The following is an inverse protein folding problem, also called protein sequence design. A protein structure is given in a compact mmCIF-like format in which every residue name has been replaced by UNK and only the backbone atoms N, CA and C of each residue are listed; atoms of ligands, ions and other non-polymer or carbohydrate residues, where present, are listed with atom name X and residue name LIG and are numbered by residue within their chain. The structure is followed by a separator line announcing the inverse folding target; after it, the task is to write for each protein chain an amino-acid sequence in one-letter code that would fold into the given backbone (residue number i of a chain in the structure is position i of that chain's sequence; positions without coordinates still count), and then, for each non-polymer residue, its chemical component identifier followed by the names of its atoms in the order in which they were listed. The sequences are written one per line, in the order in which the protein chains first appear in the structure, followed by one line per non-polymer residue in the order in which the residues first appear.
data_IF_486998751248
#
_entry.id   IF_486998751248
#
_cell.length_a   1.000
_cell.length_b   1.000
_cell.length_c   1.000
_cell.angle_alpha   90.00
_cell.angle_beta   90.00
_cell.angle_gamma   90.00
#
_symmetry.space_group_name_H-M   'P 1'
#
loop_
_entity.id
_entity.type
_entity.pdbx_description
1 polymer ?
#
# COMPACT_ATOMS: atom_id res chain seq x y z
N UNK A 1 -15.53 -2.42 3.19
CA UNK A 1 -14.63 -2.89 3.08
C UNK A 1 -13.10 -3.98 2.27
N UNK A 2 -13.85 -4.24 1.37
CA UNK A 2 -12.75 -4.80 0.26
C UNK A 2 -11.81 -3.86 -0.32
N UNK A 3 -12.87 -2.44 -0.49
CA UNK A 3 -12.26 -1.41 -1.36
C UNK A 3 -11.16 -0.76 -0.37
N UNK A 4 -11.24 -0.74 1.28
CA UNK A 4 -9.98 -0.73 1.93
C UNK A 4 -8.67 -1.84 1.18
N UNK A 5 -8.87 -2.87 1.64
CA UNK A 5 -7.86 -4.05 0.93
C UNK A 5 -7.06 -3.79 -0.21
N UNK A 6 -8.10 -3.86 -1.42
CA UNK A 6 -7.60 -3.10 -2.69
C UNK A 6 -6.77 -2.01 -2.56
N UNK A 7 -6.88 -0.84 -2.07
CA UNK A 7 -6.12 0.06 -2.69
C UNK A 7 -5.72 0.64 -1.44
N UNK A 8 -5.56 -0.12 -0.31
CA UNK A 8 -5.29 0.49 0.98
C UNK A 8 -5.18 1.97 1.68
N UNK A 9 -6.47 2.41 1.07
CA UNK A 9 -6.99 3.60 1.24
C UNK A 9 -7.05 4.02 2.89
N UNK A 10 -7.04 5.04 2.79
CA UNK A 10 -7.33 5.82 4.79
C UNK A 10 -8.80 6.01 4.97
N UNK A 11 -9.70 5.75 6.40
CA UNK A 11 -10.83 5.83 6.07
C UNK A 11 -11.31 7.18 5.98
N UNK A 12 -10.60 8.36 6.15
CA UNK A 12 -10.92 9.53 6.31
C UNK A 12 -10.93 9.94 4.60
N UNK A 13 -10.32 9.19 3.83
CA UNK A 13 -10.21 9.48 2.33
C UNK A 13 -11.54 8.44 1.65
N UNK A 14 -11.73 7.52 2.40
CA UNK A 14 -12.50 6.20 1.82
C UNK A 14 -14.05 6.97 2.00
N UNK A 15 -14.42 7.58 3.13
CA UNK A 15 -15.86 8.46 3.37
C UNK A 15 -16.23 9.48 2.89
N UNK A 16 -15.14 9.98 2.57
CA UNK A 16 -15.12 11.53 1.40
C UNK A 16 -15.07 11.18 0.16
N UNK A 17 -15.02 10.10 -0.40
CA UNK A 17 -14.52 10.11 -1.68
C UNK A 17 -15.80 10.40 -2.26
N UNK A 18 -15.70 11.37 -3.64
CA UNK A 18 -16.92 11.55 -4.88
C UNK A 18 -16.84 10.39 -5.41
N UNK A 19 -17.97 10.21 -6.57
CA UNK A 19 -17.65 8.88 -7.07
C UNK A 19 -17.11 9.54 -8.81
N UNK A 20 -16.88 10.63 -8.61
CA UNK A 20 -15.69 11.41 -10.01
C UNK A 20 -14.25 10.96 -9.42
N UNK A 21 -14.00 10.31 -8.04
CA UNK A 21 -13.03 9.91 -7.93
C UNK A 21 -12.42 9.27 -8.02
N UNK A 22 -13.11 7.90 -8.08
CA UNK A 22 -13.16 6.54 -8.42
C UNK A 22 -13.47 5.87 -10.30
N UNK A 23 -12.18 5.52 -10.58
CA UNK A 23 -12.42 4.76 -11.92
C UNK A 23 -11.99 3.73 -11.60
N UNK A 24 -12.87 2.56 -11.73
CA UNK A 24 -12.75 0.92 -11.56
C UNK A 24 -11.69 0.23 -12.96
N UNK A 25 -12.71 1.25 -14.22
CA UNK A 25 -12.23 0.37 -15.38
C UNK A 25 -10.31 1.07 -15.56
N UNK A 26 -9.67 1.71 -15.43
CA UNK A 26 -8.22 2.06 -15.10
C UNK A 26 -7.83 1.71 -13.26
N UNK A 27 -8.81 0.91 -12.40
CA UNK A 27 -8.20 0.30 -11.53
C UNK A 27 -7.83 1.61 -10.48
N UNK A 28 -8.50 2.78 -10.78
CA UNK A 28 -7.73 4.05 -9.96
C UNK A 28 -9.16 4.67 -9.06
N UNK A 29 -8.45 5.51 -7.92
CA UNK A 29 -8.68 5.98 -6.81
C UNK A 29 -8.10 7.44 -6.63
N UNK A 30 -8.52 8.43 -7.09
CA UNK A 30 -8.02 10.10 -6.92
C UNK A 30 -8.26 10.04 -5.47
N UNK A 31 -7.51 10.31 -4.92
CA UNK A 31 -7.51 10.62 -3.09
C UNK A 31 -6.95 12.34 -3.06
N UNK A 32 -7.49 13.20 -3.87
CA UNK A 32 -7.12 14.41 -4.10
C UNK A 32 -8.73 15.16 -3.01
N UNK A 33 -7.29 16.42 -2.26
CA UNK A 33 -8.30 17.68 -1.54
C UNK A 33 -9.04 18.25 -2.38
N UNK A 34 -8.70 18.64 -3.52
CA UNK A 34 -9.31 19.24 -4.76
C UNK A 34 -11.01 18.69 -5.51
N UNK A 35 -10.67 17.26 -5.04
CA UNK A 35 -12.31 16.98 -5.39
C UNK A 35 -12.92 16.65 -4.10
N UNK A 36 -12.73 17.06 -3.12
CA UNK A 36 -13.32 17.15 -1.50
C UNK A 36 -12.96 15.92 -0.59
N UNK A 37 -11.65 15.25 -0.98
CA UNK A 37 -11.44 14.15 -0.40
C UNK A 37 -10.51 14.41 0.93
N UNK A 38 -11.12 13.64 2.24
CA UNK A 38 -10.49 14.38 3.09
C UNK A 38 -9.17 13.63 3.45
N UNK A 39 -8.13 13.78 3.28
CA UNK A 39 -6.49 13.44 3.32
C UNK A 39 -5.89 13.62 4.62
N UNK A 40 -5.38 12.78 4.86
CA UNK A 40 -4.41 13.09 6.29
C UNK A 40 -2.80 13.91 5.62
N UNK A 41 -2.71 15.30 6.38
CA UNK A 41 -1.74 15.96 5.90
C UNK A 41 -1.36 16.45 4.87
N UNK A 42 -2.65 16.82 3.84
CA UNK A 42 -3.11 17.45 2.60
C UNK A 42 -2.58 16.22 1.94
N UNK A 43 -1.64 15.28 2.02
CA UNK A 43 -1.20 14.79 0.86
C UNK A 43 -2.27 14.12 -0.23
N UNK A 44 -1.93 14.23 -1.34
CA UNK A 44 -2.85 13.76 -2.48
C UNK A 44 -1.98 13.08 -3.83
N UNK A 45 -2.91 11.96 -4.32
CA UNK A 45 -1.94 11.06 -5.00
C UNK A 45 -3.28 10.30 -5.40
N UNK A 46 -3.39 9.96 -6.69
CA UNK A 46 -3.76 8.83 -7.81
C UNK A 46 -3.73 7.73 -7.33
N UNK A 47 -4.15 7.08 -6.34
CA UNK A 47 -4.20 5.33 -5.77
C UNK A 47 -4.28 4.38 -7.03
N UNK A 48 -3.86 3.22 -6.70
CA UNK A 48 -4.26 2.02 -7.54
C UNK A 48 -4.74 0.69 -6.93
N UNK A 49 -5.80 0.24 -7.54
CA UNK A 49 -6.34 -1.27 -6.54
C UNK A 49 -5.40 -2.10 -7.32
N UNK A 50 -5.29 -3.63 -6.18
CA UNK A 50 -4.52 -4.30 -6.39
C UNK A 50 -5.48 -5.14 -7.19
N UNK A 51 -5.02 -5.88 -8.62
CA UNK A 51 -5.57 -6.07 -9.29
C UNK A 51 -5.90 -7.73 -8.94
N UNK A 52 -7.38 -8.04 -8.28
CA UNK A 52 -7.85 -9.20 -7.60
C UNK A 52 -9.42 -9.27 -8.20
N UNK A 53 -9.61 -9.83 -9.38
CA UNK A 53 -10.37 -9.65 -10.21
C UNK A 53 -12.12 -10.38 -9.06
N UNK A 54 -11.69 -11.03 -8.22
CA UNK A 54 -12.90 -11.55 -7.97
C UNK A 54 -13.62 -10.90 -6.63
N UNK A 55 -12.28 -9.85 -5.88
CA UNK A 55 -12.43 -8.68 -5.32
C UNK A 55 -13.45 -7.32 -5.71
N UNK A 56 -12.49 -7.19 -7.22
CA UNK A 56 -13.00 -6.08 -8.16
C UNK A 56 -14.59 -5.97 -8.56
N UNK A 57 -14.70 -7.80 -8.70
CA UNK A 57 -16.33 -8.04 -9.51
C UNK A 57 -17.05 -7.83 -8.26
N UNK A 58 -16.87 -8.14 -6.91
CA UNK A 58 -17.71 -6.97 -5.64
C UNK A 58 -17.64 -6.00 -4.98
N UNK A 59 -16.45 -5.07 -5.38
CA UNK A 59 -16.26 -3.63 -5.61
C UNK A 59 -16.98 -2.87 -6.75
N UNK A 60 -17.42 -3.47 -7.84
CA UNK A 60 -17.59 -3.04 -8.96
C UNK A 60 -19.31 -2.86 -8.88
N UNK A 61 -19.86 -4.30 -8.06
CA UNK A 61 -21.24 -4.27 -8.33
C UNK A 61 -21.63 -3.16 -7.15
N UNK A 62 -21.12 -2.53 -5.98
CA UNK A 62 -21.82 -1.61 -5.44
C UNK A 62 -21.33 -0.62 -6.24
N UNK A 63 -20.03 0.16 -6.49
CA UNK A 63 -19.74 0.95 -7.64
C UNK A 63 -21.05 1.55 -8.59
N UNK A 64 -21.73 0.58 -9.00
CA UNK A 64 -22.50 0.24 -10.21
C UNK A 64 -24.04 0.56 -9.25
N UNK A 65 -23.96 0.30 -8.34
CA UNK A 65 -25.16 0.82 -7.39
C UNK A 65 -25.84 1.79 -6.74
N UNK A 66 -24.65 2.54 -6.61
CA UNK A 66 -24.44 3.84 -6.01
C UNK A 66 -24.18 4.78 -7.02
N UNK A 67 -23.91 4.61 -8.53
CA UNK A 67 -24.37 5.54 -9.71
C UNK A 67 -25.77 5.31 -9.90
N UNK A 68 -25.93 4.43 -9.74
CA UNK A 68 -27.82 3.98 -10.11
C UNK A 68 -28.34 5.31 -9.48
N UNK A 69 -27.84 6.17 -8.32
CA UNK A 69 -28.71 6.77 -7.39
C UNK A 69 -28.45 8.27 -7.15
N UNK A 70 -26.85 7.89 -7.63
CA UNK A 70 -25.67 9.36 -7.09
C UNK A 70 -25.86 10.17 -8.26
N UNK A 71 -25.29 11.66 -8.50
CA UNK A 71 -24.43 12.43 -9.55
C UNK A 71 -23.19 11.97 -9.20
N UNK A 72 -22.19 12.12 -10.08
CA UNK A 72 -21.10 12.45 -10.08
C UNK A 72 -20.51 13.05 -8.96
N UNK A 73 -20.43 13.85 -8.28
CA UNK A 73 -20.25 14.54 -7.11
C UNK A 73 -20.89 13.72 -5.37
N UNK A 74 -22.12 12.80 -5.94
CA UNK A 74 -22.20 12.34 -4.64
C UNK A 74 -21.22 11.25 -4.09
N UNK A 75 -21.69 11.15 -2.97
CA UNK A 75 -20.27 9.76 -2.05
C UNK A 75 -20.39 8.82 -2.22
N UNK A 76 -19.36 7.82 -2.21
CA UNK A 76 -19.01 6.60 -2.70
C UNK A 76 -19.40 5.43 -1.82
N UNK A 77 -18.85 6.18 -0.66
CA UNK A 77 -19.43 5.45 0.52
C UNK A 77 -20.68 6.21 0.78
N UNK A 78 -22.06 5.80 0.10
CA UNK A 78 -23.27 6.45 0.05
C UNK A 78 -24.03 6.57 1.20
N UNK A 79 -24.21 7.89 1.40
CA UNK A 79 -25.10 8.03 2.98
C UNK A 79 -26.47 7.48 2.81
N UNK A 80 -27.00 7.00 3.77
CA UNK A 80 -28.25 5.80 3.90
C UNK A 80 -29.23 7.09 4.80
N UNK A 81 -30.65 7.01 4.29
CA UNK A 81 -31.70 8.01 4.89
C UNK A 81 -32.10 6.70 5.90
N UNK A 82 -32.16 7.56 7.00
CA UNK A 82 -32.39 7.14 8.47
C UNK A 82 -34.49 6.33 8.38
N UNK A 83 -35.08 7.18 7.01
CA UNK A 83 -36.47 6.81 7.26
C UNK A 83 -36.23 5.22 6.22
N UNK A 84 -35.86 5.38 5.37
CA UNK A 84 -36.04 4.56 4.22
C UNK A 84 -35.03 3.41 4.56
N UNK A 85 -34.02 3.96 4.83
CA UNK A 85 -32.94 2.52 4.96
C UNK A 85 -32.12 2.27 3.33
N UNK A 86 -32.73 3.52 2.45
CA UNK A 86 -32.08 3.77 0.93
C UNK A 86 -30.98 4.52 0.93
N UNK A 87 -30.24 4.39 -0.28
CA UNK A 87 -29.15 5.40 -0.83
C UNK A 87 -29.85 7.14 -1.09
N UNK A 88 -29.33 7.76 0.34
CA UNK A 88 -29.89 9.31 0.10
C UNK A 88 -29.32 10.20 -0.91
N UNK A 89 -29.83 10.40 -1.85
CA UNK A 89 -29.66 11.00 -3.08
C UNK A 89 -29.31 12.79 -3.14
N UNK A 90 -29.76 13.29 -1.78
CA UNK A 90 -29.79 14.63 -1.46
C UNK A 90 -28.87 14.88 -0.47
N UNK A 91 -28.04 13.94 0.63
CA UNK A 91 -27.44 13.84 1.58
C UNK A 91 -25.48 13.76 0.58
N UNK A 92 -24.96 15.02 0.87
CA UNK A 92 -23.96 15.28 0.49
C UNK A 92 -22.70 15.38 1.62
N UNK A 93 -23.25 15.31 2.76
CA UNK A 93 -22.59 15.78 3.92
C UNK A 93 -20.96 15.24 4.27
N UNK A 94 -19.79 15.25 4.51
CA UNK A 94 -18.96 14.80 4.80
C UNK A 94 -18.68 15.31 6.51
N UNK A 95 -19.98 14.86 7.54
CA UNK A 95 -19.58 15.01 8.69
C UNK A 95 -18.35 14.66 9.15
N UNK A 96 -17.92 14.96 10.42
CA UNK A 96 -16.61 14.34 11.32
C UNK A 96 -17.06 13.09 11.79
N UNK A 97 -18.38 12.67 11.54
CA UNK A 97 -18.54 11.05 12.31
C UNK A 97 -19.21 9.84 11.01
N UNK A 98 -18.20 10.36 9.98
CA UNK A 98 -18.72 9.29 8.80
C UNK A 98 -17.65 8.07 9.01
N UNK A 99 -16.46 8.76 9.64
CA UNK A 99 -15.55 7.64 9.59
C UNK A 99 -16.08 6.60 11.12
N UNK A 100 -16.33 7.49 11.93
CA UNK A 100 -17.15 6.38 12.84
C UNK A 100 -18.28 5.49 12.86
N UNK A 101 -19.21 5.97 11.53
CA UNK A 101 -20.32 5.23 10.81
C UNK A 101 -19.38 4.20 10.39
N UNK A 102 -18.72 4.64 9.34
CA UNK A 102 -18.27 3.04 8.48
C UNK A 102 -17.38 2.44 9.47
N UNK A 103 -16.90 2.61 10.76
CA UNK A 103 -16.30 1.88 11.94
C UNK A 103 -17.66 0.87 12.25
N UNK A 104 -18.62 1.48 12.87
CA UNK A 104 -20.00 0.84 13.57
C UNK A 104 -20.37 -0.01 12.75
N UNK A 105 -20.50 0.18 11.04
CA UNK A 105 -21.45 -0.42 10.50
C UNK A 105 -20.27 -1.65 10.10
N UNK A 106 -18.77 -1.76 9.83
CA UNK A 106 -18.39 -2.70 9.62
C UNK A 106 -18.07 -3.70 10.74
N UNK A 107 -18.56 -2.96 11.90
CA UNK A 107 -18.21 -4.18 13.44
C UNK A 107 -19.83 -4.64 13.35
N UNK A 108 -20.71 -4.01 12.70
CA UNK A 108 -21.97 -4.73 13.31
C UNK A 108 -21.93 -5.98 12.16
N UNK A 109 -21.83 -5.46 10.69
CA UNK A 109 -21.42 -6.44 9.38
C UNK A 109 -21.01 -7.53 9.94
N UNK A 110 -19.70 -7.35 10.50
CA UNK A 110 -18.91 -8.79 10.58
C UNK A 110 -19.32 -9.68 12.01
N UNK A 111 -20.08 -8.61 12.72
CA UNK A 111 -20.92 -9.53 13.94
C UNK A 111 -21.79 -10.69 13.25
N UNK A 112 -22.69 -10.03 11.98
CA UNK A 112 -24.00 -10.53 11.58
C UNK A 112 -23.49 -11.67 10.54
N UNK A 113 -22.15 -12.03 10.37
CA UNK A 113 -21.48 -13.01 9.72
C UNK A 113 -20.35 -13.84 10.58
N UNK A 114 -20.41 -13.64 11.67
CA UNK A 114 -19.82 -14.56 13.03
C UNK A 114 -18.61 -14.32 12.49
N UNK A 115 -17.95 -12.96 11.97
CA UNK A 115 -16.38 -13.20 11.66
C UNK A 115 -15.63 -12.01 12.88
N UNK A 116 -14.60 -12.15 13.37
CA UNK A 116 -13.43 -11.33 13.93
C UNK A 116 -13.55 -9.75 13.60
N UNK A 117 -14.05 -8.87 14.65
CA UNK A 117 -13.83 -7.75 14.37
C UNK A 117 -12.28 -7.38 13.41
N UNK A 118 -12.07 -7.07 12.18
CA UNK A 118 -11.11 -6.25 11.36
C UNK A 118 -11.24 -4.59 11.43
N UNK A 119 -10.80 -3.72 12.23
CA UNK A 119 -10.59 -2.00 11.88
C UNK A 119 -10.16 -1.71 10.66
N UNK A 120 -10.47 -0.26 9.41
CA UNK A 120 -10.05 -0.33 8.64
C UNK A 120 -8.85 -0.35 8.72
N UNK A 121 -8.00 0.25 9.62
CA UNK A 121 -6.24 -0.38 9.43
C UNK A 121 -5.56 -1.32 9.38
N UNK A 122 -6.94 -2.41 9.81
CA UNK A 122 -6.22 -3.90 10.12
C UNK A 122 -6.66 -4.05 8.70
N UNK A 123 -7.01 -3.36 7.52
CA UNK A 123 -7.40 -3.81 6.31
C UNK A 123 -6.23 -3.28 5.51
N UNK A 124 -5.81 -1.80 5.68
CA UNK A 124 -5.28 -1.17 5.20
C UNK A 124 -2.99 -1.93 5.41
N UNK A 125 -3.43 -2.29 6.58
CA UNK A 125 -2.04 -3.35 6.50
C UNK A 125 -2.42 -4.64 6.33
N UNK A 126 -3.45 -5.26 5.70
CA UNK A 126 -3.51 -6.37 5.09
C UNK A 126 -3.21 -6.09 3.71
N UNK A 127 -3.81 -4.66 3.44
CA UNK A 127 -3.07 -4.50 1.83
C UNK A 127 -1.73 -4.48 1.78
N UNK A 128 -0.85 -3.80 3.03
CA UNK A 128 0.40 -3.49 2.83
C UNK A 128 1.10 -5.14 2.77
N UNK A 129 0.56 -6.23 3.73
CA UNK A 129 1.50 -7.31 4.10
C UNK A 129 1.43 -7.74 2.79
N UNK A 130 -0.07 -8.08 2.23
CA UNK A 130 -0.32 -8.88 1.21
C UNK A 130 0.23 -8.33 -0.27
N UNK A 131 0.58 -7.11 -0.58
CA UNK A 131 1.18 -6.37 -1.94
C UNK A 131 3.03 -6.64 -1.31
N UNK A 132 3.05 -6.52 -0.61
CA UNK A 132 4.37 -6.88 -0.06
C UNK A 132 4.98 -8.22 -0.01
N UNK A 133 4.50 -9.11 0.24
CA UNK A 133 4.32 -10.69 -0.13
C UNK A 133 4.55 -10.65 -1.50
N UNK A 134 3.71 -10.05 -2.39
CA UNK A 134 4.29 -10.02 -3.98
C UNK A 134 5.07 -9.55 -4.94
N UNK A 135 5.59 -8.49 -3.89
CA UNK A 135 6.57 -7.77 -4.28
C UNK A 135 7.95 -8.52 -4.63
N UNK A 136 8.70 -8.36 -5.74
CA UNK A 136 9.90 -8.54 -6.45
C UNK A 136 11.27 -8.22 -6.08
N UNK A 137 10.59 -6.75 -5.97
CA UNK A 137 11.99 -5.86 -5.86
C UNK A 137 11.72 -4.53 -5.34
N UNK A 138 12.92 -3.80 -4.68
CA UNK A 138 13.04 -2.74 -4.30
C UNK A 138 11.61 -1.77 -5.02
N UNK A 139 11.51 -1.60 -6.50
CA UNK A 139 10.63 -0.65 -7.40
C UNK A 139 9.20 -1.39 -6.76
N UNK A 140 9.09 -2.38 -6.92
CA UNK A 140 7.95 -2.96 -6.47
C UNK A 140 7.63 -1.94 -4.87
N UNK A 141 8.12 -2.45 -4.08
CA UNK A 141 8.39 -2.20 -2.47
C UNK A 141 8.24 -0.01 -2.74
N UNK A 142 8.73 0.75 -2.97
CA UNK A 142 8.54 1.60 -3.67
C UNK A 142 7.11 2.47 -4.02
N UNK A 143 6.68 1.78 -5.06
CA UNK A 143 5.06 1.80 -5.64
C UNK A 143 4.19 1.69 -4.85
N UNK A 144 4.41 0.46 -3.94
CA UNK A 144 3.32 0.12 -2.74
C UNK A 144 3.35 1.02 -1.33
N UNK A 145 4.67 1.03 -0.78
CA UNK A 145 4.81 2.72 -0.65
C UNK A 145 4.45 3.86 -0.77
N UNK A 146 4.44 4.46 -2.23
CA UNK A 146 3.34 5.25 -2.95
C UNK A 146 2.27 5.34 -3.10
N UNK A 147 1.70 4.33 -3.62
CA UNK A 147 0.13 4.00 -3.22
C UNK A 147 -0.38 3.71 -1.70
N UNK A 148 0.74 3.90 -0.56
CA UNK A 148 0.21 4.08 0.78
C UNK A 148 0.06 5.59 1.07
N UNK A 149 0.80 6.42 0.15
CA UNK A 149 1.13 7.47 0.51
C UNK A 149 2.00 7.83 2.15
N UNK A 150 2.87 6.71 2.26
CA UNK A 150 4.04 6.95 3.04
C UNK A 150 5.24 7.88 2.89
N UNK A 151 5.55 8.57 3.98
CA UNK A 151 6.51 9.58 3.97
C UNK A 151 7.90 8.52 3.72
N UNK A 152 8.14 7.45 3.99
CA UNK A 152 9.16 7.13 3.88
C UNK A 152 8.75 5.28 3.64
N UNK A 153 9.79 4.62 2.68
CA UNK A 153 10.16 3.31 2.25
C UNK A 153 10.11 2.54 4.01
N UNK A 154 10.89 2.76 5.37
CA UNK A 154 10.61 2.72 6.38
C UNK A 154 9.52 2.40 6.94
N UNK A 155 8.81 2.83 6.54
CA UNK A 155 6.97 2.47 6.99
C UNK A 155 6.52 1.17 6.64
N UNK A 156 6.92 0.97 4.95
CA UNK A 156 6.58 -0.64 4.60
C UNK A 156 7.96 -1.56 4.93
N UNK A 157 9.18 -1.50 4.69
CA UNK A 157 9.94 -2.37 5.44
C UNK A 157 9.63 -3.11 6.90
N UNK A 158 8.86 -2.54 7.47
CA UNK A 158 8.28 -3.27 8.83
C UNK A 158 7.14 -4.25 8.51
N UNK A 159 7.06 -4.00 7.20
CA UNK A 159 6.07 -5.65 6.57
C UNK A 159 7.14 -6.26 5.62
N UNK A 160 8.73 -6.51 6.02
CA UNK A 160 9.36 -7.60 5.06
C UNK A 160 10.53 -7.90 6.26
N UNK A 161 9.65 -8.14 7.63
CA UNK A 161 10.77 -9.48 8.76
C UNK A 161 10.96 -10.21 8.03
N UNK A 162 12.86 -10.60 7.28
CA UNK A 162 13.04 -11.81 6.35
C UNK A 162 13.29 -12.49 7.91
N UNK A 163 13.20 -13.91 7.85
CA UNK A 163 13.70 -14.72 8.54
C UNK A 163 14.95 -15.23 7.93
N UNK A 164 15.68 -15.13 9.10
CA UNK A 164 17.13 -15.44 9.04
C UNK A 164 17.89 -15.81 8.03
N UNK A 165 17.55 -17.16 7.67
CA UNK A 165 17.25 -17.95 6.61
C UNK A 165 17.28 -17.31 5.44
N UNK A 166 16.08 -17.11 4.98
CA UNK A 166 15.73 -16.13 3.90
C UNK A 166 17.03 -15.04 3.71
N UNK A 167 16.99 -14.04 4.39
CA UNK A 167 18.32 -13.25 4.55
C UNK A 167 19.14 -13.85 3.98
N UNK A 168 20.02 -15.11 4.98
CA UNK A 168 21.34 -15.23 4.19
C UNK A 168 21.38 -16.07 2.89
N UNK A 169 20.07 -16.55 2.10
CA UNK A 169 20.22 -17.23 1.12
C UNK A 169 20.32 -16.12 -0.21
N UNK A 170 19.71 -14.94 0.43
CA UNK A 170 19.42 -13.49 -0.83
C UNK A 170 20.81 -12.91 -0.72
N UNK A 171 21.77 -12.75 0.84
CA UNK A 171 22.67 -11.88 0.81
C UNK A 171 23.85 -13.15 0.01
N UNK A 172 23.64 -14.43 0.29
CA UNK A 172 24.49 -14.97 -0.43
C UNK A 172 24.34 -15.26 -2.12
N UNK A 173 23.40 -15.23 -2.74
CA UNK A 173 23.22 -15.26 -4.04
C UNK A 173 23.35 -13.64 -4.88
N UNK A 174 23.38 -13.10 -4.37
CA UNK A 174 23.06 -11.44 -4.57
C UNK A 174 24.89 -11.30 -5.56
N UNK A 175 25.86 -11.48 -4.90
CA UNK A 175 27.39 -11.32 -5.40
C UNK A 175 27.36 -12.63 -6.51
N UNK A 176 26.68 -13.58 -6.13
CA UNK A 176 26.97 -14.91 -7.24
C UNK A 176 27.14 -14.42 -8.58
N UNK A 177 25.74 -14.26 -8.59
CA UNK A 177 25.02 -14.30 -10.02
C UNK A 177 25.63 -13.10 -10.82
N UNK A 178 25.58 -11.53 -10.41
CA UNK A 178 26.34 -10.66 -11.01
C UNK A 178 27.45 -10.15 -11.17
N UNK A 179 28.31 -11.00 -10.52
CA UNK A 179 30.06 -11.16 -11.10
C UNK A 179 30.30 -11.78 -11.99
N UNK A 180 29.86 -12.97 -12.54
CA UNK A 180 29.13 -14.06 -13.79
C UNK A 180 29.08 -13.45 -14.56
N UNK A 181 28.60 -11.96 -14.84
CA UNK A 181 27.84 -11.18 -15.95
C UNK A 181 28.24 -9.95 -16.07
N UNK A 182 29.05 -9.10 -15.55
CA UNK A 182 29.01 -7.78 -15.40
C UNK A 182 30.83 -7.56 -15.10
N UNK A 183 31.36 -7.53 -16.44
CA UNK A 183 32.79 -7.18 -15.73
C UNK A 183 33.58 -6.08 -15.44
N UNK A 184 32.66 -5.30 -15.20
CA UNK A 184 32.98 -3.42 -14.84
C UNK A 184 32.40 -4.03 -13.14
N UNK A 185 31.85 -5.05 -12.80
CA UNK A 185 31.57 -5.06 -11.05
C UNK A 185 33.29 -6.49 -10.90
N UNK A 186 33.34 -6.89 -11.45
CA UNK A 186 34.58 -7.71 -11.54
C UNK A 186 35.69 -7.25 -10.84
N UNK A 187 35.83 -6.06 -11.94
CA UNK A 187 37.03 -5.26 -11.62
C UNK A 187 37.40 -4.17 -10.72
N UNK A 188 35.83 -3.85 -10.05
CA UNK A 188 35.94 -3.23 -8.44
C UNK A 188 36.36 -4.08 -7.71
N UNK A 189 36.04 -5.42 -7.53
CA UNK A 189 36.18 -6.46 -6.69
C UNK A 189 37.94 -6.74 -6.63
N UNK A 190 38.00 -6.84 -8.06
CA UNK A 190 39.45 -6.94 -8.01
C UNK A 190 40.33 -5.65 -7.49
N UNK A 191 40.02 -4.69 -7.54
CA UNK A 191 40.79 -3.58 -7.40
C UNK A 191 40.27 -3.41 -6.14
N UNK A 192 39.66 -3.49 -5.31
CA UNK A 192 39.21 -3.35 -3.50
C UNK A 192 40.56 -4.73 -3.29
N UNK A 193 40.12 -6.00 -3.15
CA UNK A 193 41.00 -7.06 -2.92
C UNK A 193 42.71 -6.75 -3.04
N UNK A 194 43.29 -6.12 -4.31
CA UNK A 194 44.38 -5.40 -4.64
C UNK A 194 44.83 -4.66 -3.48
N UNK A 195 44.15 -3.17 -3.10
CA UNK A 195 44.10 -2.86 -2.51
C UNK A 195 44.49 -2.93 -0.67
N UNK A 196 43.52 -3.85 -0.60
CA UNK A 196 43.60 -4.46 0.86
C UNK A 196 44.63 -5.31 0.64
N UNK A 197 45.22 -6.21 0.05
CA UNK A 197 46.33 -7.10 0.28
C UNK A 197 47.23 -6.04 0.50
N UNK A 198 47.77 -4.98 -0.26
CA UNK A 198 48.63 -4.08 -0.55
C UNK A 198 48.84 -3.41 1.06
N UNK A 199 48.03 -3.14 1.25
CA UNK A 199 47.95 -2.37 3.06
C UNK A 199 48.00 -3.69 3.82
N UNK A 200 47.45 -4.81 3.75
CA UNK A 200 47.81 -5.55 4.85
C UNK A 200 49.31 -6.20 4.73
N UNK A 201 49.63 -6.27 3.37
CA UNK A 201 51.21 -6.91 3.52
C UNK A 201 52.43 -5.80 3.83
N UNK A 202 51.78 -4.06 3.70
CA UNK A 202 52.59 -3.22 4.60
C UNK A 202 52.56 -3.39 5.73
N UNK A 203 51.66 -3.21 6.54
CA UNK A 203 51.33 -3.84 7.79
C UNK A 203 51.97 -4.79 7.95
N UNK A 204 51.97 -6.06 7.93
CA UNK A 204 53.03 -7.34 8.37
C UNK A 204 54.18 -6.79 7.89
N UNK A 205 54.65 -6.56 6.98
CA UNK A 205 55.77 -5.81 6.53
C UNK A 205 56.47 -5.18 7.68
N UNK A 206 55.87 -4.28 7.78
CA UNK A 206 56.34 -3.29 9.27
C UNK A 206 55.87 -3.70 10.90
N UNK A 207 55.70 -4.82 11.09
CA UNK A 207 55.54 -5.75 12.20
C UNK A 207 56.77 -6.64 12.79
N UNK A 208 57.19 -7.28 11.08
CA UNK A 208 58.75 -7.73 11.12
C UNK A 208 59.80 -7.19 11.47
N UNK A 209 59.88 -5.42 11.46
CA UNK A 209 60.97 -4.88 11.56
C UNK A 209 61.09 -4.50 12.86
N UNK A 210 60.11 -4.95 13.49
CA UNK A 210 60.12 -4.48 14.99
C UNK A 210 60.80 -5.90 15.51
#
# INVERSE_FOLDING_TARGET
MLCWFLTGIRIGAFVSLPLKAVDLSKLEVKQWPTLGVNTKFNKHQTTYLLNIPDLINVVGKWDKKVREKLNTNGLWFAPLSPLTCQIDPENYNISKYRDDRARKDLKDWMNRIEYDYHSPHKFRRGYAIYSTALSKNSKDMKAISQNMMHSSIATTERYIDLPEKELREKILGLAGQELMTNDNLDSIVDQVADKVTEKLLREIGNLKQK
#
